data_IF_582726638408
#
_entry.id   IF_582726638408
#
_cell.length_a   1.000
_cell.length_b   1.000
_cell.length_c   1.000
_cell.angle_alpha   90.00
_cell.angle_beta   90.00
_cell.angle_gamma   90.00
#
_symmetry.space_group_name_H-M   'P 1'
#
loop_
_entity.id
_entity.type
_entity.pdbx_description
1 polymer ?
#
# COMPACT_ATOMS: atom_id res chain seq x y z
N UNK A 1 -5.17 -18.99 5.15
CA UNK A 1 -4.66 -18.29 3.90
C UNK A 1 -4.94 -17.19 4.12
N UNK A 2 -3.75 -16.57 4.24
CA UNK A 2 -3.60 -15.13 4.43
C UNK A 2 -3.74 -14.31 3.01
N UNK A 3 -3.30 -13.08 2.27
CA UNK A 3 -3.71 -12.30 1.54
C UNK A 3 -2.17 -12.55 0.65
N UNK A 4 -0.89 -12.52 1.44
CA UNK A 4 0.31 -12.81 1.48
C UNK A 4 0.62 -14.11 0.24
N UNK A 5 0.10 -15.54 1.25
CA UNK A 5 -0.13 -16.71 0.76
C UNK A 5 -0.69 -16.69 -1.20
N UNK A 6 -1.94 -16.06 -0.44
CA UNK A 6 -2.51 -16.15 -2.21
C UNK A 6 -1.44 -15.34 -3.37
N UNK A 7 -1.12 -14.15 -3.30
CA UNK A 7 -0.15 -13.49 -3.89
C UNK A 7 1.00 -13.89 -4.52
N UNK A 8 1.63 -14.94 -3.49
CA UNK A 8 2.99 -15.52 -3.58
C UNK A 8 2.64 -17.15 -4.52
N UNK A 9 1.50 -18.08 -4.13
CA UNK A 9 1.15 -18.68 -5.23
C UNK A 9 0.63 -18.23 -6.24
N UNK A 10 -0.42 -17.00 -6.53
CA UNK A 10 -0.17 -16.41 -7.96
C UNK A 10 0.91 -16.41 -8.44
N UNK A 11 1.51 -15.68 -8.24
CA UNK A 11 3.57 -15.41 -8.46
C UNK A 11 4.01 -16.89 -8.82
N UNK A 12 4.12 -17.96 -8.60
CA UNK A 12 4.55 -19.17 -8.69
C UNK A 12 3.71 -19.86 -9.70
N UNK A 13 2.61 -19.79 -10.02
CA UNK A 13 1.74 -20.33 -10.85
C UNK A 13 1.34 -19.56 -12.43
N UNK A 14 1.71 -18.13 -12.07
CA UNK A 14 1.33 -17.49 -13.30
C UNK A 14 3.42 -16.96 -13.87
N UNK A 15 3.83 -16.95 -12.98
CA UNK A 15 5.64 -17.13 -13.40
C UNK A 15 5.51 -15.20 -14.24
N UNK A 16 4.48 -14.49 -13.80
CA UNK A 16 4.49 -13.24 -14.52
C UNK A 16 5.25 -11.99 -14.34
N UNK A 17 5.48 -11.13 -14.69
CA UNK A 17 6.05 -9.76 -13.58
C UNK A 17 5.32 -8.80 -12.86
N UNK A 18 3.83 -9.17 -13.24
CA UNK A 18 2.55 -8.28 -12.85
C UNK A 18 2.27 -9.38 -11.77
N UNK A 19 2.21 -10.52 -11.78
CA UNK A 19 1.86 -11.50 -10.57
C UNK A 19 3.05 -11.26 -9.10
N UNK A 20 4.62 -11.46 -9.75
CA UNK A 20 5.28 -11.17 -8.79
C UNK A 20 5.53 -9.52 -8.22
N UNK A 21 4.65 -8.22 -9.16
CA UNK A 21 4.55 -7.28 -8.72
C UNK A 21 3.54 -6.63 -7.44
N UNK A 22 2.39 -7.61 -7.36
CA UNK A 22 1.45 -8.21 -6.96
C UNK A 22 1.77 -8.94 -5.34
N UNK A 23 2.83 -9.41 -5.70
CA UNK A 23 3.34 -10.07 -4.72
C UNK A 23 3.97 -9.25 -3.00
N UNK A 24 4.94 -8.36 -4.03
CA UNK A 24 5.80 -6.95 -3.55
C UNK A 24 4.84 -6.26 -3.18
N UNK A 25 3.77 -5.87 -3.57
CA UNK A 25 2.47 -4.87 -3.40
C UNK A 25 1.91 -5.61 -1.73
N UNK A 26 1.70 -6.87 -2.07
CA UNK A 26 1.29 -7.43 -0.76
C UNK A 26 1.94 -7.10 0.36
N UNK A 27 3.29 -7.45 0.16
CA UNK A 27 4.41 -7.50 1.31
C UNK A 27 4.51 -6.51 2.00
N UNK A 28 4.42 -5.55 1.15
CA UNK A 28 4.39 -3.75 1.80
C UNK A 28 3.65 -3.43 2.37
N UNK A 29 2.40 -3.95 2.19
CA UNK A 29 0.73 -3.68 2.98
C UNK A 29 0.38 -4.81 4.02
N UNK A 30 1.62 -5.42 4.13
CA UNK A 30 1.17 -6.58 5.49
C UNK A 30 2.05 -6.31 6.57
N UNK A 31 0.79 -6.55 8.05
CA UNK A 31 1.44 -6.25 9.25
C UNK A 31 2.66 -7.69 9.20
N UNK A 32 3.51 -7.63 9.87
CA UNK A 32 4.55 -8.47 9.94
C UNK A 32 5.40 -8.55 11.12
N UNK A 33 5.38 -9.73 11.36
CA UNK A 33 5.81 -10.04 13.18
C UNK A 33 7.33 -10.21 13.15
N UNK A 34 8.45 -9.52 13.25
CA UNK A 34 9.47 -9.33 13.07
C UNK A 34 10.31 -10.66 14.31
N UNK A 35 10.76 -11.09 14.43
CA UNK A 35 11.62 -12.47 15.06
C UNK A 35 12.75 -11.07 15.91
N UNK A 36 12.67 -11.03 16.79
CA UNK A 36 14.10 -10.51 17.45
C UNK A 36 15.47 -10.95 18.24
N UNK A 37 16.43 -10.57 18.49
CA UNK A 37 17.25 -11.30 19.12
C UNK A 37 16.77 -11.35 20.95
N UNK A 38 16.92 -12.22 21.97
CA UNK A 38 16.73 -12.21 22.97
C UNK A 38 17.43 -11.10 24.33
N UNK A 39 18.29 -10.35 23.30
CA UNK A 39 19.08 -9.09 23.46
C UNK A 39 18.15 -7.95 24.45
N UNK A 40 18.62 -7.96 25.79
CA UNK A 40 17.58 -6.84 26.28
C UNK A 40 17.72 -5.39 25.39
N UNK A 41 16.57 -5.21 25.01
CA UNK A 41 16.02 -3.78 24.13
C UNK A 41 15.98 -2.88 25.34
N UNK A 42 17.24 -2.32 25.86
CA UNK A 42 16.90 -1.45 27.13
C UNK A 42 17.24 0.31 26.52
N UNK A 43 17.27 0.27 25.04
CA UNK A 43 16.86 1.46 24.32
C UNK A 43 16.20 2.07 23.57
N UNK A 44 15.40 1.20 23.17
CA UNK A 44 14.25 1.04 22.66
C UNK A 44 14.49 0.78 21.17
N UNK A 45 15.86 0.38 20.85
CA UNK A 45 15.82 0.04 19.20
C UNK A 45 15.65 -1.90 19.29
N UNK A 46 15.38 -1.88 17.69
CA UNK A 46 14.53 -3.03 17.50
C UNK A 46 16.15 -3.65 17.05
N UNK A 47 16.87 -4.70 17.74
CA UNK A 47 17.60 -6.24 16.57
C UNK A 47 16.55 -7.32 16.46
N UNK A 48 16.64 -7.19 15.08
CA UNK A 48 16.48 -8.51 14.71
C UNK A 48 17.03 -9.83 14.66
N UNK A 49 16.95 -11.07 14.88
CA UNK A 49 17.35 -12.07 15.22
C UNK A 49 18.18 -12.38 13.96
N UNK A 50 19.39 -12.32 13.47
CA UNK A 50 19.64 -13.05 12.35
C UNK A 50 20.17 -13.81 12.32
N UNK A 51 20.11 -14.83 10.78
CA UNK A 51 20.71 -16.10 10.59
C UNK A 51 21.25 -15.62 9.24
N UNK A 52 22.64 -16.60 8.82
CA UNK A 52 23.55 -16.84 7.85
C UNK A 52 22.98 -17.62 7.07
N UNK A 53 22.68 -17.85 5.65
CA UNK A 53 22.35 -18.98 4.86
C UNK A 53 23.48 -18.54 3.90
N UNK A 54 24.23 -19.07 3.18
CA UNK A 54 25.24 -19.25 2.19
C UNK A 54 26.04 -17.36 1.88
N UNK A 55 26.16 -17.29 3.53
CA UNK A 55 27.24 -15.92 3.55
C UNK A 55 26.28 -14.91 2.88
N UNK A 56 25.23 -15.06 3.35
CA UNK A 56 24.00 -13.98 3.38
C UNK A 56 23.13 -13.76 4.63
N UNK A 57 22.99 -12.66 5.12
CA UNK A 57 22.04 -12.36 6.47
C UNK A 57 20.63 -12.36 6.41
N UNK A 58 20.07 -12.78 6.75
CA UNK A 58 18.34 -12.75 7.17
C UNK A 58 17.75 -12.26 8.25
N UNK A 59 16.79 -11.36 8.42
CA UNK A 59 16.26 -11.03 9.45
C UNK A 59 14.65 -12.62 8.99
N UNK A 60 14.21 -13.10 9.82
CA UNK A 60 12.91 -13.80 9.93
C UNK A 60 11.50 -12.85 10.25
N UNK A 61 10.41 -12.72 9.37
CA UNK A 61 9.51 -12.41 10.13
C UNK A 61 8.18 -12.89 9.46
N UNK A 62 7.18 -12.73 9.89
CA UNK A 62 5.91 -13.60 9.91
C UNK A 62 4.78 -13.24 9.74
N UNK A 63 3.63 -12.93 8.65
CA UNK A 63 2.65 -12.19 8.39
C UNK A 63 1.46 -12.84 9.38
N UNK A 64 1.55 -13.97 9.80
CA UNK A 64 0.95 -14.45 11.49
C UNK A 64 1.35 -14.28 12.32
N UNK A 65 0.73 -14.08 13.81
CA UNK A 65 1.64 -14.34 15.42
C UNK A 65 1.60 -15.97 15.13
N UNK A 66 0.95 -16.14 15.24
CA UNK A 66 0.69 -18.39 15.34
C UNK A 66 1.77 -18.64 13.90
N UNK A 67 2.30 -18.05 13.30
CA UNK A 67 3.57 -18.80 12.79
C UNK A 67 4.53 -18.50 13.06
N UNK A 68 5.17 -17.46 13.82
CA UNK A 68 6.02 -17.39 14.41
C UNK A 68 6.18 -17.74 15.70
N UNK A 69 5.06 -18.13 16.78
CA UNK A 69 5.22 -19.09 17.36
C UNK A 69 5.58 -20.36 17.31
N UNK A 70 5.13 -21.00 16.31
CA UNK A 70 5.10 -22.54 15.96
C UNK A 70 6.37 -22.40 15.67
N UNK A 71 7.45 -21.71 15.05
CA UNK A 71 8.59 -21.60 14.19
C UNK A 71 9.40 -21.31 15.75
N UNK A 72 9.49 -20.39 16.49
CA UNK A 72 10.41 -19.78 17.36
C UNK A 72 9.82 -20.04 18.71
N UNK A 73 8.66 -20.96 18.85
CA UNK A 73 8.28 -20.90 20.41
C UNK A 73 7.96 -19.29 20.90
N UNK A 74 8.28 -19.03 22.25
CA UNK A 74 8.29 -17.62 22.85
C UNK A 74 9.16 -17.18 22.96
N UNK A 75 9.54 -16.27 21.94
CA UNK A 75 10.18 -15.44 21.71
C UNK A 75 10.02 -13.68 21.75
N UNK A 76 11.01 -12.94 21.83
CA UNK A 76 11.00 -11.38 21.79
C UNK A 76 10.70 -10.95 19.97
N UNK A 77 9.17 -10.17 19.94
CA UNK A 77 8.69 -9.62 18.55
C UNK A 77 8.49 -8.26 18.95
N UNK A 78 8.82 -7.49 17.16
CA UNK A 78 7.83 -6.27 16.89
C UNK A 78 7.48 -6.48 15.87
N UNK A 79 6.17 -5.92 15.71
CA UNK A 79 5.12 -5.79 14.71
C UNK A 79 5.26 -4.46 13.88
N UNK A 80 5.57 -4.67 12.64
CA UNK A 80 6.00 -4.01 11.56
C UNK A 80 5.06 -3.97 10.42
N UNK A 81 5.13 -2.79 9.55
CA UNK A 81 4.51 -2.79 8.35
C UNK A 81 5.90 -3.16 7.51
N UNK A 82 5.05 -4.17 6.46
CA UNK A 82 6.15 -4.57 5.31
C UNK A 82 7.19 -3.62 4.62
N UNK A 83 6.43 -2.34 4.64
CA UNK A 83 7.15 -0.83 4.02
C UNK A 83 8.35 -0.48 4.90
N UNK A 84 7.86 -0.69 6.30
CA UNK A 84 8.86 -0.42 7.54
C UNK A 84 9.96 -1.40 7.64
N UNK A 85 9.82 -2.73 7.66
CA UNK A 85 10.49 -3.80 7.54
C UNK A 85 11.56 -3.34 6.20
N UNK A 86 11.09 -3.62 4.98
CA UNK A 86 11.85 -3.44 3.79
C UNK A 86 12.82 -2.50 3.91
N UNK A 87 12.46 -0.94 4.41
CA UNK A 87 13.25 0.08 4.39
C UNK A 87 14.54 -0.32 5.26
N UNK A 88 14.15 -0.65 6.45
CA UNK A 88 14.95 -1.35 7.23
C UNK A 88 16.03 -1.94 7.35
N UNK A 89 15.38 -2.82 6.50
CA UNK A 89 16.51 -4.25 5.99
C UNK A 89 17.05 -4.02 4.76
N UNK A 90 16.72 -2.79 3.79
CA UNK A 90 17.38 -2.53 2.66
C UNK A 90 18.68 -1.45 3.27
N UNK A 91 18.53 -0.98 4.45
CA UNK A 91 19.51 0.15 5.40
C UNK A 91 20.61 -0.81 5.54
N UNK A 92 20.70 -1.76 5.93
CA UNK A 92 21.39 -2.43 6.99
C UNK A 92 21.94 -4.06 5.58
N UNK A 93 21.54 -4.32 4.51
CA UNK A 93 21.75 -4.82 3.05
C UNK A 93 21.50 -6.29 3.65
N UNK A 94 20.68 -6.50 4.66
CA UNK A 94 19.91 -7.52 5.18
C UNK A 94 18.80 -8.51 4.39
N UNK A 95 19.05 -9.62 4.11
CA UNK A 95 17.73 -10.06 3.44
C UNK A 95 16.46 -10.03 4.53
N UNK A 96 15.33 -11.07 4.21
CA UNK A 96 14.30 -11.47 4.37
C UNK A 96 13.86 -12.54 4.28
N UNK A 97 13.62 -13.41 5.86
CA UNK A 97 13.05 -14.79 5.60
C UNK A 97 11.87 -14.62 5.59
N UNK A 98 10.69 -15.53 5.32
CA UNK A 98 9.32 -14.67 5.42
C UNK A 98 8.47 -15.94 5.53
N UNK A 99 7.91 -15.89 6.44
CA UNK A 99 7.15 -16.81 6.84
C UNK A 99 7.52 -18.71 6.62
N UNK A 100 8.66 -18.74 7.16
CA UNK A 100 9.38 -19.81 6.58
C UNK A 100 9.03 -21.01 7.48
N UNK A 101 9.00 -22.49 7.15
CA UNK A 101 8.81 -24.18 7.07
C UNK A 101 7.26 -23.73 6.00
N UNK A 102 5.56 -24.30 6.94
CA UNK A 102 4.85 -24.94 6.28
C UNK A 102 4.07 -23.61 5.64
N UNK A 103 4.02 -22.67 5.42
CA UNK A 103 3.57 -21.61 5.31
C UNK A 103 3.47 -21.17 3.82
N UNK A 104 2.16 -21.38 2.71
CA UNK A 104 2.36 -21.16 0.96
C UNK A 104 3.35 -19.94 1.03
N UNK A 105 3.05 -19.17 1.35
CA UNK A 105 4.48 -17.60 1.04
C UNK A 105 5.96 -18.54 1.54
N UNK A 106 6.00 -19.52 2.20
CA UNK A 106 7.73 -19.23 2.61
C UNK A 106 8.43 -19.04 1.79
N UNK A 107 8.77 -18.31 1.85
CA UNK A 107 10.49 -17.78 0.58
C UNK A 107 11.70 -16.80 1.62
N UNK A 108 12.94 -16.62 1.14
CA UNK A 108 13.90 -16.15 1.25
C UNK A 108 13.96 -14.79 0.29
N UNK A 109 14.14 -13.76 0.68
CA UNK A 109 14.09 -12.32 -0.46
C UNK A 109 15.50 -11.89 0.06
N UNK A 110 16.31 -11.98 -0.68
CA UNK A 110 17.52 -11.25 -0.90
C UNK A 110 17.56 -9.89 -0.57
N UNK A 111 18.88 -9.36 -0.35
CA UNK A 111 18.86 -7.41 0.38
C UNK A 111 18.72 -7.34 -1.14
N UNK A 112 18.86 -7.13 -2.22
CA UNK A 112 19.09 -6.84 -3.60
C UNK A 112 17.48 -6.39 -3.71
N UNK A 113 16.36 -7.69 -3.73
CA UNK A 113 14.90 -7.19 -3.73
C UNK A 113 14.77 -6.62 -2.79
N UNK A 114 14.82 -6.34 -1.63
CA UNK A 114 14.64 -5.02 -0.41
C UNK A 114 15.00 -3.82 -1.02
N UNK A 115 15.96 -3.81 -1.55
CA UNK A 115 16.31 -2.64 -1.64
C UNK A 115 15.79 -2.01 -3.37
N UNK A 116 15.29 -2.50 -4.19
CA UNK A 116 14.50 -2.45 -5.17
C UNK A 116 13.25 -2.29 -4.44
N UNK A 117 12.65 -2.99 -3.49
CA UNK A 117 10.88 -2.83 -2.93
C UNK A 117 10.73 -1.34 -2.17
N UNK A 118 12.68 -1.05 -1.42
CA UNK A 118 12.36 0.17 -0.99
C UNK A 118 12.57 1.22 -1.67
N UNK A 119 13.28 1.31 -2.99
CA UNK A 119 13.31 2.59 -3.49
C UNK A 119 12.10 2.92 -4.40
N UNK A 120 11.47 1.68 -4.64
CA UNK A 120 9.68 1.37 -5.18
C UNK A 120 9.11 2.25 -4.72
N UNK A 121 8.61 2.04 -3.17
CA UNK A 121 8.05 2.75 -2.39
C UNK A 121 8.19 4.06 -1.70
N UNK A 122 9.70 4.66 -1.86
CA UNK A 122 10.15 6.05 -1.48
C UNK A 122 10.12 6.72 -2.69
N UNK A 123 9.49 6.36 -3.96
CA UNK A 123 9.55 7.20 -5.07
C UNK A 123 8.09 8.36 -4.82
N UNK A 124 8.63 9.57 -4.81
CA UNK A 124 7.94 10.39 -4.78
C UNK A 124 7.18 11.05 -6.16
N UNK A 125 6.54 11.13 -6.49
CA UNK A 125 5.55 11.80 -7.84
C UNK A 125 6.30 13.23 -7.77
N UNK A 126 6.90 13.56 -9.41
CA UNK A 126 7.26 15.40 -9.17
C UNK A 126 6.02 15.88 -9.87
N UNK A 127 5.97 17.23 -8.66
CA UNK A 127 5.00 17.94 -9.42
C UNK A 127 5.39 19.00 -10.57
N UNK A 128 4.51 18.92 -11.41
CA UNK A 128 4.80 19.19 -13.04
C UNK A 128 3.23 19.99 -13.06
N UNK A 129 3.44 21.51 -13.70
CA UNK A 129 2.71 22.51 -14.30
C UNK A 129 2.21 22.23 -15.22
N UNK A 130 1.21 21.60 -16.14
CA UNK A 130 0.90 21.66 -17.32
C UNK A 130 -0.47 22.47 -17.57
N UNK A 131 -1.06 22.45 -18.45
CA UNK A 131 -2.38 23.41 -19.01
C UNK A 131 -2.68 22.09 -19.44
N UNK A 132 -3.95 21.84 -19.79
CA UNK A 132 -5.40 20.82 -20.12
C UNK A 132 -6.13 21.60 -20.90
N UNK A 133 -5.91 21.24 -22.10
CA UNK A 133 -6.53 22.19 -23.66
C UNK A 133 -8.12 20.92 -23.77
N UNK A 134 -7.85 20.00 -23.68
CA UNK A 134 -9.31 19.07 -23.41
C UNK A 134 -9.48 17.84 -22.44
N UNK A 135 -10.05 17.77 -22.33
CA UNK A 135 -10.92 16.01 -21.27
C UNK A 135 -11.74 15.44 -22.07
N UNK A 136 -11.64 14.26 -22.07
CA UNK A 136 -12.33 13.02 -22.59
C UNK A 136 -12.35 11.60 -21.87
N UNK A 137 -13.72 10.38 -22.44
CA UNK A 137 -13.57 9.45 -21.51
C UNK A 137 -11.61 8.81 -21.58
N UNK A 138 -11.55 8.15 -20.54
CA UNK A 138 -10.71 7.50 -19.99
C UNK A 138 -9.55 7.01 -21.25
N UNK A 139 -10.96 6.42 -22.09
CA UNK A 139 -10.61 5.29 -23.13
C UNK A 139 -9.95 3.77 -22.72
N UNK A 140 -9.28 3.38 -23.30
CA UNK A 140 -8.95 2.06 -22.69
C UNK A 140 -8.63 1.89 -21.69
N UNK A 141 -8.44 1.39 -20.00
CA UNK A 141 -7.28 1.85 -18.99
C UNK A 141 -7.14 -0.17 -18.58
N UNK A 142 -5.91 -0.91 -18.50
CA UNK A 142 -5.85 -1.89 -18.23
C UNK A 142 -7.02 -2.27 -16.95
N UNK A 143 -7.14 -3.85 -16.96
CA UNK A 143 -8.09 -4.25 -15.46
C UNK A 143 -7.24 -4.08 -14.73
N UNK A 144 -6.01 -4.47 -14.51
CA UNK A 144 -4.82 -4.69 -13.98
C UNK A 144 -4.88 -3.54 -13.22
N UNK A 145 -4.59 -2.30 -13.83
CA UNK A 145 -4.54 -0.83 -13.37
C UNK A 145 -5.61 -0.30 -12.43
N UNK A 146 -6.95 -0.92 -13.25
CA UNK A 146 -8.23 -0.23 -12.13
C UNK A 146 -8.33 -1.06 -11.12
N UNK A 147 -7.93 -2.73 -10.84
CA UNK A 147 -7.74 -3.35 -9.97
C UNK A 147 -6.65 -2.57 -9.01
N UNK A 148 -5.55 -2.57 -8.93
CA UNK A 148 -5.01 -1.55 -8.38
C UNK A 148 -5.16 -0.38 -7.40
N UNK A 149 -5.63 0.56 -8.45
CA UNK A 149 -6.25 1.83 -8.24
C UNK A 149 -7.59 1.29 -7.04
N UNK A 150 -7.93 0.53 -6.82
CA UNK A 150 -9.33 -0.06 -6.45
C UNK A 150 -8.77 -0.22 -5.03
N UNK A 151 -7.87 -0.97 -5.40
CA UNK A 151 -7.46 -1.57 -3.74
C UNK A 151 -6.34 -0.34 -2.90
N UNK A 152 -5.57 0.55 -3.62
CA UNK A 152 -4.61 1.17 -3.12
C UNK A 152 -5.67 2.24 -2.52
N UNK A 153 -6.40 3.23 -3.49
CA UNK A 153 -7.64 4.02 -3.11
C UNK A 153 -8.44 3.53 -2.22
N UNK A 154 -9.20 1.92 -2.04
CA UNK A 154 -9.68 1.35 -0.88
C UNK A 154 -9.20 1.75 0.45
N UNK A 155 -7.50 1.75 0.98
CA UNK A 155 -7.22 2.08 2.16
C UNK A 155 -7.39 3.79 1.83
N UNK A 156 -7.35 4.58 1.24
CA UNK A 156 -7.37 6.30 1.58
C UNK A 156 -8.59 6.58 2.17
N UNK A 157 -9.22 5.98 3.22
CA UNK A 157 -10.55 5.92 3.78
C UNK A 157 -10.45 7.90 4.67
N UNK A 158 -12.00 8.82 4.00
CA UNK A 158 -11.53 9.80 4.01
C UNK A 158 -11.05 10.66 3.72
N UNK A 159 -9.83 10.23 3.02
CA UNK A 159 -8.45 11.38 2.57
C UNK A 159 -9.23 12.16 1.41
N UNK A 160 -10.24 11.93 0.65
CA UNK A 160 -10.91 12.39 -0.74
C UNK A 160 -12.24 12.25 -0.67
N UNK A 161 -12.68 13.15 -0.94
CA UNK A 161 -14.42 12.87 -1.27
C UNK A 161 -14.83 11.65 -2.45
N UNK A 162 -13.84 11.92 -3.44
CA UNK A 162 -14.06 10.73 -4.99
C UNK A 162 -13.03 11.65 -5.82
N UNK A 163 -12.65 10.79 -6.60
CA UNK A 163 -11.26 11.04 -7.73
C UNK A 163 -12.20 10.64 -9.07
N UNK A 164 -11.67 11.21 -9.94
CA UNK A 164 -11.92 10.77 -11.39
C UNK A 164 -11.20 10.72 -11.94
N UNK A 165 -10.76 9.64 -13.22
CA UNK A 165 -10.34 9.09 -13.64
C UNK A 165 -10.62 9.67 -15.54
N UNK A 166 -9.44 10.14 -16.14
CA UNK A 166 -10.08 10.96 -17.16
C UNK A 166 -8.94 10.95 -18.73
N UNK A 167 -9.48 10.81 -19.87
CA UNK A 167 -8.04 11.02 -20.65
C UNK A 167 -8.29 12.69 -20.43
N UNK A 168 -6.71 13.20 -21.32
CA UNK A 168 -6.62 14.74 -21.58
C UNK A 168 -5.29 14.77 -22.69
N UNK A 169 -5.94 15.78 -23.02
CA UNK A 169 -5.33 16.39 -23.85
C UNK A 169 -4.30 17.83 -23.51
N UNK A 170 -3.15 18.29 -23.79
CA UNK A 170 -2.15 18.66 -22.63
C UNK A 170 -1.89 19.95 -24.26
N UNK A 171 -1.92 21.04 -23.61
CA UNK A 171 -1.33 22.40 -24.60
C UNK A 171 0.39 21.84 -25.26
N UNK A 172 0.34 22.13 -26.16
CA UNK A 172 1.50 21.55 -27.02
C UNK A 172 1.47 19.77 -27.68
N UNK A 173 0.41 19.22 -27.13
CA UNK A 173 -0.26 18.16 -28.15
C UNK A 173 0.09 16.85 -27.44
N UNK A 174 0.81 16.61 -26.07
CA UNK A 174 1.06 15.81 -25.14
C UNK A 174 -0.58 15.19 -24.83
N UNK A 175 -0.77 14.00 -24.99
CA UNK A 175 -1.85 12.94 -24.54
C UNK A 175 -1.58 11.96 -23.10
N UNK A 176 -2.42 11.84 -22.33
CA UNK A 176 -2.30 11.33 -21.35
C UNK A 176 -3.70 11.11 -20.48
N UNK A 177 -3.24 10.66 -19.32
CA UNK A 177 -4.74 10.38 -18.11
C UNK A 177 -4.42 11.27 -16.70
N UNK A 178 -5.84 12.05 -16.39
CA UNK A 178 -5.62 12.63 -15.31
C UNK A 178 -6.57 11.86 -14.36
N UNK A 179 -5.94 11.46 -13.23
CA UNK A 179 -6.87 11.38 -11.32
C UNK A 179 -6.53 12.51 -10.98
N UNK A 180 -7.90 12.91 -10.58
CA UNK A 180 -8.35 14.36 -10.18
C UNK A 180 -8.95 14.10 -8.96
N UNK A 181 -8.96 14.10 -7.98
CA UNK A 181 -9.06 14.51 -6.60
C UNK A 181 -9.67 15.48 -5.85
N UNK A 182 -11.90 15.09 -5.39
CA UNK A 182 -12.11 16.43 -5.24
C UNK A 182 -12.50 16.60 -3.53
N UNK A 183 -12.19 17.51 -3.02
CA UNK A 183 -12.25 17.54 -1.63
C UNK A 183 -11.36 17.20 -1.00
N UNK A 184 -10.06 17.07 -1.25
CA UNK A 184 -8.98 16.52 -0.19
C UNK A 184 -8.74 17.17 0.97
N UNK A 185 -8.54 15.99 2.03
CA UNK A 185 -8.07 16.41 3.13
C UNK A 185 -6.95 17.00 2.91
N UNK A 186 -6.74 18.59 3.83
CA UNK A 186 -5.48 19.02 3.70
C UNK A 186 -4.30 18.23 4.16
N UNK A 187 -3.00 17.85 3.62
CA UNK A 187 -2.27 17.63 4.20
C UNK A 187 -2.24 15.88 2.76
N UNK A 188 -3.26 15.33 2.73
CA UNK A 188 -3.01 14.23 2.22
C UNK A 188 -2.82 14.45 0.90
N UNK A 189 -2.82 15.22 -0.01
CA UNK A 189 -2.01 15.42 -1.43
C UNK A 189 -1.11 14.13 -1.76
N UNK A 190 -0.22 14.61 -0.74
CA UNK A 190 1.00 13.53 -1.16
C UNK A 190 1.05 12.43 -1.08
N UNK A 191 -0.09 11.55 -0.49
CA UNK A 191 -0.41 10.36 0.71
C UNK A 191 -1.06 9.63 -0.98
N UNK A 192 -2.18 10.72 -1.34
CA UNK A 192 -3.03 10.23 -2.34
C UNK A 192 -1.97 10.08 -3.90
N UNK A 193 -1.43 10.97 -4.19
CA UNK A 193 -0.42 10.65 -5.52
C UNK A 193 0.88 9.45 -5.37
N UNK A 194 1.12 9.04 -4.29
CA UNK A 194 1.89 8.58 -3.81
C UNK A 194 0.93 6.85 -4.21
N UNK A 195 -0.27 6.90 -3.51
CA UNK A 195 -0.65 5.80 -3.25
C UNK A 195 -1.37 5.26 -5.74
N UNK A 196 -1.37 6.69 -5.83
CA UNK A 196 -1.38 6.26 -7.31
C UNK A 196 -0.62 5.94 -8.13
N UNK A 197 1.39 6.43 -7.85
CA UNK A 197 2.44 6.23 -8.17
C UNK A 197 2.30 4.46 -8.21
N UNK A 198 2.19 4.01 -6.56
CA UNK A 198 2.44 2.74 -6.28
C UNK A 198 1.67 1.75 -7.49
N UNK A 199 -0.09 2.17 -7.20
CA UNK A 199 -0.78 1.30 -7.87
C UNK A 199 -0.49 1.11 -9.59
N UNK A 200 0.67 2.22 -10.15
CA UNK A 200 0.72 2.11 -11.02
C UNK A 200 2.28 1.37 -11.40
N UNK A 201 3.21 1.27 -11.10
CA UNK A 201 4.54 0.29 -10.14
C UNK A 201 4.05 -0.45 -10.70
N UNK A 202 2.94 -1.29 -9.40
CA UNK A 202 2.69 -2.43 -9.58
C UNK A 202 1.54 -3.13 -9.60
N UNK A 203 1.21 -2.48 -10.97
CA UNK A 203 0.82 -3.06 -12.38
C UNK A 203 1.12 -3.27 -13.44
N UNK A 204 3.04 -2.95 -13.50
CA UNK A 204 3.48 -3.19 -14.45
C UNK A 204 3.52 -2.08 -15.23
N UNK A 205 2.92 -0.70 -14.70
CA UNK A 205 2.86 0.53 -15.95
C UNK A 205 3.78 1.45 -15.33
N UNK A 206 4.09 2.57 -16.31
CA UNK A 206 5.18 3.46 -16.09
C UNK A 206 4.57 4.40 -14.95
N UNK A 207 4.68 4.87 -14.15
CA UNK A 207 4.41 5.46 -12.84
C UNK A 207 4.03 7.54 -13.82
N UNK A 208 4.79 7.31 -14.62
CA UNK A 208 4.63 8.97 -15.49
C UNK A 208 3.06 8.27 -17.01
N UNK A 209 2.65 7.67 -16.49
CA UNK A 209 0.97 7.52 -17.13
C UNK A 209 -0.19 7.66 -16.41
N UNK A 210 -0.50 8.37 -15.31
CA UNK A 210 -1.18 9.17 -15.21
C UNK A 210 -1.29 10.26 -13.82
N UNK A 211 -1.35 11.45 -14.32
CA UNK A 211 -1.05 12.69 -13.50
C UNK A 211 -2.03 13.10 -12.53
N UNK A 212 -1.60 13.57 -11.51
CA UNK A 212 -2.62 13.39 -10.18
C UNK A 212 -2.83 15.56 -9.93
N UNK A 213 -4.23 15.56 -9.78
CA UNK A 213 -4.41 16.83 -9.35
C UNK A 213 -6.06 17.15 -8.31
N UNK A 214 -5.11 18.17 -7.58
CA UNK A 214 -6.24 17.71 -6.73
C UNK A 214 -7.04 18.93 -6.38
N UNK A 215 -8.40 18.97 -6.79
CA UNK A 215 -9.36 19.80 -6.85
C UNK A 215 -10.45 20.62 -5.61
N UNK A 216 -11.19 21.61 -5.58
CA UNK A 216 -12.24 22.04 -4.63
C UNK A 216 -13.28 21.53 -5.46
N UNK A 217 -14.71 21.08 -5.39
CA UNK A 217 -15.75 20.29 -6.01
C UNK A 217 -16.33 22.11 -6.74
N UNK A 218 -16.30 23.15 -6.24
CA UNK A 218 -16.35 24.27 -6.85
C UNK A 218 -15.64 24.83 -8.17
N UNK A 219 -14.34 23.87 -8.58
CA UNK A 219 -13.36 24.31 -9.33
C UNK A 219 -13.70 24.04 -11.03
N UNK A 220 -13.97 24.63 -11.71
CA UNK A 220 -14.38 24.69 -13.46
C UNK A 220 -13.99 22.79 -13.36
N UNK A 221 -12.59 22.55 -13.83
CA UNK A 221 -11.67 21.34 -13.83
C UNK A 221 -13.21 19.74 -13.79
N UNK A 222 -12.84 20.17 -12.29
CA UNK A 222 -14.09 18.66 -11.49
C UNK A 222 -15.17 18.76 -11.99
N UNK A 223 -15.89 20.14 -12.31
CA UNK A 223 -17.33 19.53 -13.55
C UNK A 223 -17.21 18.95 -14.66
N UNK A 224 -16.18 19.21 -15.08
CA UNK A 224 -15.69 18.56 -16.49
C UNK A 224 -15.45 17.13 -16.82
N UNK A 225 -14.31 17.26 -15.27
CA UNK A 225 -13.85 15.72 -15.24
C UNK A 225 -15.09 14.77 -14.42
N UNK A 226 -16.10 15.36 -13.82
CA UNK A 226 -17.05 14.75 -13.30
C UNK A 226 -18.01 14.12 -14.36
N UNK A 227 -18.17 14.87 -15.47
CA UNK A 227 -18.66 14.83 -17.18
C UNK A 227 -18.42 13.58 -17.79
N UNK A 228 -16.88 13.63 -17.68
CA UNK A 228 -16.29 12.60 -19.12
C UNK A 228 -15.51 11.68 -18.04
N UNK A 229 -14.70 11.78 -16.49
CA UNK A 229 -14.20 10.77 -16.28
C UNK A 229 -15.07 9.54 -15.76
N UNK A 230 -13.84 8.29 -15.55
CA UNK A 230 -14.69 7.39 -14.54
C UNK A 230 -14.57 7.89 -13.32
N UNK A 231 -15.77 7.59 -12.69
CA UNK A 231 -15.99 8.25 -11.07
C UNK A 231 -15.44 6.94 -10.10
N UNK A 232 -14.57 7.17 -9.14
CA UNK A 232 -14.42 6.90 -8.20
C UNK A 232 -14.52 6.98 -7.03
N UNK A 233 -14.96 6.31 -6.23
CA UNK A 233 -15.48 6.24 -4.89
C UNK A 233 -14.54 6.04 -3.67
N UNK A 234 -14.20 6.81 -3.05
CA UNK A 234 -13.17 6.63 -1.58
C UNK A 234 -13.97 5.92 -0.89
N UNK A 235 -13.55 5.19 0.36
CA UNK A 235 -14.21 4.87 1.08
C UNK A 235 -14.59 5.97 2.33
N UNK A 236 -15.62 6.09 3.12
CA UNK A 236 -16.16 6.87 3.97
C UNK A 236 -15.68 6.55 5.36
N UNK A 237 -15.07 7.17 6.21
CA UNK A 237 -14.91 6.65 7.69
C UNK A 237 -15.83 6.08 8.26
N UNK A 238 -16.39 5.37 9.23
CA UNK A 238 -17.03 4.91 9.75
C UNK A 238 -17.70 6.09 10.60
N UNK A 239 -18.92 6.32 10.94
CA UNK A 239 -19.91 6.94 11.97
C UNK A 239 -19.24 6.42 13.60
N UNK A 240 -18.33 7.70 14.41
CA UNK A 240 -18.24 7.01 15.40
C UNK A 240 -19.38 6.45 16.46
N UNK A 241 -19.41 5.17 16.63
CA UNK A 241 -20.74 4.66 17.22
C UNK A 241 -20.90 5.22 18.60
N UNK A 242 -21.90 6.16 18.23
CA UNK A 242 -22.13 7.03 19.84
C UNK A 242 -22.33 5.94 20.76
N UNK A 243 -21.53 6.64 21.80
CA UNK A 243 -21.75 5.49 23.24
C UNK A 243 -22.71 5.51 23.57
N UNK A 244 -23.66 4.41 23.18
CA UNK A 244 -24.86 4.21 24.44
C UNK A 244 -25.11 4.14 26.15
N UNK A 245 -25.39 5.12 26.38
CA UNK A 245 -25.27 5.64 28.13
C UNK A 245 -25.63 4.46 28.32
N UNK A 246 -24.66 3.91 29.77
CA UNK A 246 -24.99 2.51 30.60
C UNK A 246 -26.18 3.14 31.13
N UNK A 247 -26.73 2.38 31.00
CA UNK A 247 -28.60 2.70 32.03
C UNK A 247 -29.48 3.19 31.79
N UNK A 248 -30.02 2.82 30.32
CA UNK A 248 -31.67 3.25 29.51
C UNK A 248 -32.31 2.44 30.21
N UNK A 249 -32.33 1.21 29.97
CA UNK A 249 -33.33 0.28 30.21
C UNK A 249 -33.98 -0.11 31.67
N UNK A 250 -33.35 0.33 32.46
CA UNK A 250 -33.99 0.12 34.33
C UNK A 250 -33.50 1.15 35.04
N UNK A 251 -34.41 1.19 36.02
CA UNK A 251 -34.01 2.18 36.88
C UNK A 251 -33.31 1.80 38.33
N UNK A 252 -32.39 2.18 38.69
CA UNK A 252 -31.37 1.38 39.73
C UNK A 252 -32.35 1.50 41.00
N UNK A 253 -31.60 0.25 41.04
CA UNK A 253 -33.07 -0.53 42.56
C UNK A 253 -31.96 -0.07 43.35
N UNK A 254 -32.19 0.46 44.02
CA UNK A 254 -31.27 0.66 45.50
C UNK A 254 -32.14 -0.43 46.27
N UNK A 255 -31.46 -1.09 47.20
CA UNK A 255 -31.50 -1.79 48.94
C UNK A 255 -30.92 -0.66 49.69
#
# INVERSE_FOLDING_TARGET
MTPLDRAHLAAEDDGTDTARLTFFERLAEAELHLLLDDGDSRDGTITPRLFEIEGTRYALAFDLPDRLTDFAGAAATATLSGRRLATMLASENLGLGLNLEDAPSAQLLDPEALRWLNRTLAHQPEETEARIQEVSSPGDIPDALLTALDGKLGLAVGLARTGYLAGVAYEGGARGHILGFVDVVPGAEGDLARAVSEALVFSGLDAGQIDVTFLRAAHPLAATLARHGLRIDLPVPDAPATPTAPGTDAPPRLR
#
